data_IF_219876653621
#
_entry.id   IF_219876653621
#
_cell.length_a   1.000
_cell.length_b   1.000
_cell.length_c   1.000
_cell.angle_alpha   90.00
_cell.angle_beta   90.00
_cell.angle_gamma   90.00
#
_symmetry.space_group_name_H-M   'P 1'
#
loop_
_entity.id
_entity.type
_entity.pdbx_description
1 polymer ?
#
# COMPACT_ATOMS: atom_id res chain seq x y z
N UNK A 1 -6.57 24.55 24.09
CA UNK A 1 -7.72 22.70 24.01
C UNK A 1 -7.28 21.96 22.92
N UNK A 2 -6.11 21.47 22.80
CA UNK A 2 -5.84 20.54 21.80
C UNK A 2 -6.29 18.51 21.82
N UNK A 3 -6.66 18.15 20.51
CA UNK A 3 -6.23 17.18 20.59
C UNK A 3 -7.66 16.12 20.88
N UNK A 4 -8.97 15.81 20.53
CA UNK A 4 -9.40 14.11 20.17
C UNK A 4 -9.16 14.26 19.16
N UNK A 5 -7.53 14.32 19.39
CA UNK A 5 -6.88 12.91 17.78
C UNK A 5 -7.85 11.91 17.77
N UNK A 6 -9.22 11.81 17.01
CA UNK A 6 -9.92 10.77 17.18
C UNK A 6 -9.49 9.05 17.01
N UNK A 7 -9.74 8.26 17.92
CA UNK A 7 -8.96 7.26 18.30
C UNK A 7 -9.92 5.88 17.36
N UNK A 8 -10.34 6.54 16.68
CA UNK A 8 -11.39 5.52 15.44
C UNK A 8 -10.25 4.66 15.04
N UNK A 9 -10.74 3.07 15.08
CA UNK A 9 -10.18 2.44 14.05
C UNK A 9 -9.77 2.71 12.77
N UNK A 10 -8.56 2.69 11.99
CA UNK A 10 -8.78 2.49 10.39
C UNK A 10 -8.66 1.55 9.54
N UNK A 11 -10.01 1.38 9.25
CA UNK A 11 -10.59 0.80 8.23
C UNK A 11 -9.35 0.40 7.13
N UNK A 12 -8.87 -0.46 6.88
CA UNK A 12 -8.13 -0.59 5.33
C UNK A 12 -8.77 -1.55 4.54
N UNK A 13 -8.54 -1.27 2.98
CA UNK A 13 -9.17 -2.58 2.11
C UNK A 13 -7.92 -2.33 1.13
N UNK A 14 -7.29 -3.39 0.56
CA UNK A 14 -6.38 -3.08 -0.65
C UNK A 14 -6.15 -4.18 -1.49
N UNK A 15 -6.44 -3.27 -2.83
CA UNK A 15 -6.72 -4.41 -3.94
C UNK A 15 -5.52 -4.36 -4.93
N UNK A 16 -5.15 -5.37 -5.39
CA UNK A 16 -4.01 -5.14 -6.78
C UNK A 16 -4.92 -6.12 -8.22
N UNK A 17 -4.90 -5.16 -9.25
CA UNK A 17 -5.69 -5.31 -10.34
C UNK A 17 -5.29 -4.68 -11.86
N UNK A 18 -5.94 -5.01 -12.97
CA UNK A 18 -5.46 -4.91 -14.14
C UNK A 18 -6.67 -3.67 -14.69
N UNK A 19 -6.20 -2.19 -14.92
CA UNK A 19 -7.47 -1.14 -15.58
C UNK A 19 -8.00 -2.11 -16.49
N UNK A 20 -8.59 -1.33 -17.80
CA UNK A 20 -9.38 -1.48 -18.76
C UNK A 20 -8.85 -1.28 -19.82
N UNK A 21 -7.20 -0.62 -19.83
CA UNK A 21 -5.76 -0.65 -20.20
C UNK A 21 -4.80 -1.92 -20.18
N UNK A 22 -5.01 -2.66 -19.31
CA UNK A 22 -4.41 -3.53 -19.06
C UNK A 22 -3.04 -3.49 -17.86
N UNK A 23 -3.23 -2.21 -17.69
CA UNK A 23 -2.30 -1.77 -16.68
C UNK A 23 -2.96 -2.14 -15.60
N UNK A 24 -1.60 -2.77 -14.63
CA UNK A 24 -1.73 -3.24 -13.16
C UNK A 24 -1.76 -1.90 -12.54
N UNK A 25 -2.59 -1.95 -11.04
CA UNK A 25 -2.72 -1.28 -10.01
C UNK A 25 -2.49 -1.76 -8.53
N UNK A 26 -2.73 -0.91 -7.77
CA UNK A 26 -2.47 -1.14 -6.39
C UNK A 26 -3.48 -0.05 -6.10
N UNK A 27 -4.61 -0.39 -5.36
CA UNK A 27 -5.87 0.60 -4.65
C UNK A 27 -5.84 0.23 -3.52
N UNK A 28 -5.59 1.31 -2.46
CA UNK A 28 -5.73 1.23 -0.75
C UNK A 28 -6.68 2.47 -0.51
N UNK A 29 -8.03 1.74 0.18
CA UNK A 29 -8.58 2.40 0.47
C UNK A 29 -8.89 2.35 2.22
N UNK A 30 -8.74 3.56 2.60
CA UNK A 30 -8.97 4.04 4.10
C UNK A 30 -10.35 4.59 4.57
N UNK A 31 -11.17 4.05 5.42
CA UNK A 31 -11.92 5.27 6.10
C UNK A 31 -11.37 5.77 7.29
N UNK A 32 -10.78 6.80 7.25
CA UNK A 32 -10.00 7.43 8.20
C UNK A 32 -10.86 8.77 8.27
N UNK A 33 -11.68 8.62 9.82
CA UNK A 33 -12.81 9.73 9.91
C UNK A 33 -12.32 11.28 10.14
N UNK A 34 -10.95 11.18 10.75
CA UNK A 34 -10.59 11.66 11.72
C UNK A 34 -8.53 12.08 11.16
N UNK A 35 -8.33 11.23 10.44
CA UNK A 35 -6.55 11.04 10.55
C UNK A 35 -6.25 11.79 9.24
N UNK A 36 -5.06 12.06 8.81
CA UNK A 36 -4.78 12.50 7.74
C UNK A 36 -3.82 11.43 7.28
N UNK A 37 -3.18 10.54 6.16
CA UNK A 37 -2.92 9.56 5.71
C UNK A 37 -1.51 10.39 5.19
N UNK A 38 -0.78 9.84 5.78
CA UNK A 38 1.53 9.76 5.16
C UNK A 38 1.74 9.09 4.29
N UNK A 39 1.46 7.81 4.94
CA UNK A 39 1.97 6.76 3.94
C UNK A 39 1.46 5.52 4.01
N UNK A 40 1.31 4.80 2.87
CA UNK A 40 0.91 3.51 2.54
C UNK A 40 2.14 2.52 3.08
N UNK A 41 2.05 1.59 3.72
CA UNK A 41 3.22 0.88 3.69
C UNK A 41 3.08 -0.79 3.42
N UNK A 42 3.46 -1.24 2.50
CA UNK A 42 2.86 -2.41 1.90
C UNK A 42 4.20 -3.27 2.33
N UNK A 43 3.90 -4.51 2.81
CA UNK A 43 5.23 -5.26 3.31
C UNK A 43 4.64 -7.13 2.27
N UNK A 44 5.83 -7.56 2.17
CA UNK A 44 5.97 -8.70 1.04
C UNK A 44 6.41 -9.99 2.00
N UNK A 45 5.92 -10.76 2.26
CA UNK A 45 6.42 -12.25 2.92
C UNK A 45 6.99 -13.51 1.95
N UNK A 46 7.97 -14.34 2.02
CA UNK A 46 7.40 -15.38 1.15
C UNK A 46 7.30 -16.61 2.95
N UNK A 47 7.14 -17.55 2.44
CA UNK A 47 6.90 -18.51 2.79
C UNK A 47 8.30 -19.02 4.35
N UNK A 48 9.16 -18.46 4.01
CA UNK A 48 10.39 -19.04 4.90
C UNK A 48 10.53 -17.67 6.00
N UNK A 49 9.14 -16.63 5.50
CA UNK A 49 9.46 -15.20 6.52
C UNK A 49 10.14 -14.44 5.99
N UNK A 50 11.05 -14.49 4.82
CA UNK A 50 12.15 -13.12 4.47
C UNK A 50 11.01 -12.06 3.75
N UNK A 51 10.82 -10.93 4.43
CA UNK A 51 10.47 -9.85 3.95
C UNK A 51 10.83 -8.43 3.66
N UNK A 52 10.16 -7.74 2.37
CA UNK A 52 10.15 -6.74 2.26
C UNK A 52 8.93 -5.61 2.21
N UNK A 53 9.94 -4.31 2.74
CA UNK A 53 8.79 -3.06 2.58
C UNK A 53 9.14 -2.19 1.68
N UNK A 54 7.68 -1.58 0.62
CA UNK A 54 7.66 -0.88 0.37
C UNK A 54 6.79 0.47 1.01
N UNK A 55 7.58 1.42 0.88
CA UNK A 55 6.65 2.79 1.55
C UNK A 55 6.68 3.48 0.61
N UNK A 56 5.03 4.50 0.62
CA UNK A 56 4.75 5.11 -0.67
C UNK A 56 4.68 6.07 0.55
N UNK A 57 5.05 7.41 0.04
CA UNK A 57 4.82 8.79 0.50
C UNK A 57 3.52 9.43 -0.12
N UNK A 58 2.78 10.06 0.73
CA UNK A 58 1.41 10.78 0.33
C UNK A 58 1.34 12.28 0.08
N UNK A 59 1.27 12.66 -0.36
CA UNK A 59 0.89 14.19 -0.77
C UNK A 59 -0.36 14.62 0.39
N UNK A 60 -0.68 16.15 1.06
CA UNK A 60 -1.32 16.43 1.64
C UNK A 60 -2.33 16.86 0.75
N UNK A 61 -1.98 17.15 -0.11
CA UNK A 61 -3.47 17.63 -1.17
C UNK A 61 -4.01 16.26 -1.85
N UNK A 62 -3.69 15.15 -1.15
CA UNK A 62 -4.96 13.63 -1.43
C UNK A 62 -5.39 13.91 -0.51
N UNK A 63 -6.81 14.95 -0.90
CA UNK A 63 -7.93 15.61 -0.14
C UNK A 63 -8.55 14.42 0.16
N UNK A 64 -9.08 13.76 1.39
CA UNK A 64 -10.18 12.55 2.06
C UNK A 64 -11.55 13.50 1.34
N UNK A 65 -12.21 12.60 0.65
CA UNK A 65 -13.66 12.61 0.43
C UNK A 65 -14.06 11.95 1.10
N UNK A 66 -14.69 13.01 2.69
CA UNK A 66 -15.63 13.01 3.63
C UNK A 66 -15.59 11.68 4.03
N UNK A 67 -14.57 11.35 4.80
CA UNK A 67 -13.85 9.90 5.41
C UNK A 67 -13.29 9.29 4.79
N UNK A 68 -13.74 8.96 3.43
CA UNK A 68 -12.82 7.90 2.46
C UNK A 68 -11.52 8.42 1.66
N UNK A 69 -10.30 7.97 2.35
CA UNK A 69 -9.76 8.07 1.25
C UNK A 69 -9.37 6.60 0.12
N UNK A 70 -8.92 7.11 -0.75
CA UNK A 70 -8.72 6.39 -2.32
C UNK A 70 -7.33 6.15 -2.11
N UNK A 71 -6.03 5.89 -2.30
CA UNK A 71 -5.08 6.05 -3.37
C UNK A 71 -4.94 4.94 -4.00
N UNK A 72 -4.59 5.10 -5.24
CA UNK A 72 -4.10 4.26 -6.42
C UNK A 72 -3.11 4.55 -7.01
N UNK A 73 -2.20 3.30 -7.14
CA UNK A 73 -0.80 3.75 -7.69
C UNK A 73 -0.61 2.71 -8.71
N UNK A 74 0.25 3.19 -9.63
CA UNK A 74 0.33 2.00 -11.10
C UNK A 74 1.55 1.18 -10.61
N UNK A 75 1.31 0.26 -10.75
CA UNK A 75 1.88 -1.25 -10.15
C UNK A 75 2.33 -1.84 -11.42
N UNK A 76 3.13 -2.64 -11.23
CA UNK A 76 4.13 -3.83 -12.27
C UNK A 76 4.50 -5.33 -11.67
N UNK A 77 4.39 -6.18 -11.74
CA UNK A 77 4.85 -7.83 -11.85
C UNK A 77 6.50 -7.80 -11.43
N UNK A 78 6.91 -8.60 -10.87
CA UNK A 78 8.15 -8.72 -10.87
C UNK A 78 8.53 -10.03 -10.25
N UNK A 79 9.35 -10.48 -10.55
CA UNK A 79 10.13 -11.98 -9.45
C UNK A 79 9.86 -11.85 -8.13
N UNK A 80 10.05 -12.40 -7.08
CA UNK A 80 10.25 -12.14 -6.06
C UNK A 80 11.36 -11.98 -5.62
N UNK A 81 12.24 -12.78 -6.53
CA UNK A 81 14.27 -12.90 -6.27
C UNK A 81 14.38 -11.39 -6.59
N UNK A 82 13.18 -10.48 -7.34
CA UNK A 82 14.27 -9.62 -8.32
C UNK A 82 13.73 -8.22 -6.89
N UNK A 83 12.29 -8.53 -6.51
CA UNK A 83 12.22 -7.62 -5.30
C UNK A 83 13.41 -7.52 -4.17
N UNK A 84 13.57 -8.91 -3.89
CA UNK A 84 14.96 -9.42 -2.80
C UNK A 84 15.96 -8.32 -2.97
N UNK A 85 16.71 -8.63 -4.22
CA UNK A 85 17.55 -7.59 -5.00
C UNK A 85 17.34 -6.27 -4.56
N UNK A 86 16.18 -5.81 -5.29
CA UNK A 86 15.74 -4.19 -5.30
C UNK A 86 15.79 -3.51 -3.82
N UNK A 87 15.42 -4.34 -2.83
CA UNK A 87 15.35 -3.84 -1.47
C UNK A 87 16.27 -4.80 -0.62
N UNK A 88 16.81 -4.00 -0.05
CA UNK A 88 17.76 -4.83 1.26
C UNK A 88 17.06 -5.12 2.42
N UNK A 89 17.47 -5.93 3.29
CA UNK A 89 17.03 -6.85 4.74
C UNK A 89 16.98 -5.52 5.44
N UNK A 90 16.04 -5.22 6.63
CA UNK A 90 16.09 -3.98 7.23
C UNK A 90 15.84 -2.70 6.58
N UNK A 91 15.31 -2.97 5.13
CA UNK A 91 15.81 -1.19 4.86
C UNK A 91 14.04 -1.56 3.88
N UNK A 92 13.35 -0.32 3.83
CA UNK A 92 12.72 0.02 2.52
C UNK A 92 12.76 0.67 1.35
N UNK A 93 12.05 0.44 0.09
CA UNK A 93 12.13 0.48 -0.91
C UNK A 93 10.75 2.08 -0.78
N UNK A 94 11.17 3.33 -0.91
CA UNK A 94 10.64 4.24 -0.56
C UNK A 94 10.29 4.62 -2.44
N UNK A 95 8.75 5.38 -2.38
CA UNK A 95 7.92 5.71 -3.64
C UNK A 95 7.76 7.14 -3.39
N UNK A 96 7.22 8.13 -4.21
CA UNK A 96 6.79 9.47 -3.72
C UNK A 96 5.71 8.95 -4.79
N UNK A 97 4.33 9.49 -4.05
CA UNK A 97 3.06 9.36 -4.92
C UNK A 97 2.47 10.05 -5.99
N UNK A 98 3.67 10.92 -5.76
CA UNK A 98 3.40 12.11 -7.53
C UNK A 98 4.66 11.65 -8.62
N UNK A 99 5.62 10.55 -8.56
CA UNK A 99 6.25 10.37 -9.23
C UNK A 99 5.61 9.08 -10.31
N UNK A 100 6.50 8.86 -11.36
CA UNK A 100 5.98 8.26 -12.55
C UNK A 100 6.36 6.53 -11.87
N UNK A 101 6.90 6.48 -10.82
CA UNK A 101 7.77 5.37 -10.47
C UNK A 101 6.03 4.21 -9.71
N UNK A 102 6.57 2.62 -10.65
CA UNK A 102 5.27 1.69 -10.39
C UNK A 102 5.50 0.88 -9.07
N UNK A 103 5.12 0.28 -8.34
CA UNK A 103 4.93 -0.39 -6.85
C UNK A 103 5.10 -1.65 -7.50
N UNK A 104 6.26 -2.16 -7.34
CA UNK A 104 6.47 -3.88 -7.58
C UNK A 104 5.67 -4.67 -6.54
N UNK A 105 4.85 -5.28 -7.50
CA UNK A 105 4.24 -6.60 -6.95
C UNK A 105 4.70 -8.41 -7.38
N UNK A 106 4.90 -8.94 -6.48
CA UNK A 106 5.72 -10.27 -6.94
C UNK A 106 4.72 -10.94 -7.46
N UNK A 107 5.05 -11.46 -8.54
CA UNK A 107 4.46 -12.40 -9.91
C UNK A 107 3.93 -13.90 -9.09
N UNK A 108 4.85 -14.11 -8.10
CA UNK A 108 4.86 -15.60 -7.17
C UNK A 108 3.35 -15.59 -5.91
N UNK A 109 2.47 -15.25 -6.89
CA UNK A 109 1.13 -14.91 -5.71
C UNK A 109 1.29 -15.85 -4.95
N UNK A 110 1.13 -17.07 -5.31
CA UNK A 110 0.84 -18.37 -3.72
C UNK A 110 1.91 -18.50 -3.34
N UNK A 111 2.90 -18.32 -3.75
CA UNK A 111 4.62 -17.84 -3.19
C UNK A 111 4.67 -17.14 -1.73
N UNK A 112 4.41 -15.81 -2.23
CA UNK A 112 4.45 -14.07 -0.88
C UNK A 112 3.29 -13.68 -0.95
N UNK A 113 2.92 -13.26 0.44
CA UNK A 113 1.83 -12.78 0.91
C UNK A 113 2.28 -11.49 1.03
N UNK A 114 1.01 -10.43 0.04
CA UNK A 114 1.23 -8.96 0.34
C UNK A 114 0.21 -8.61 1.43
N UNK A 115 0.76 -7.77 2.24
CA UNK A 115 -0.24 -6.94 3.10
C UNK A 115 0.11 -5.42 3.47
N UNK A 116 -0.73 -4.92 3.74
CA UNK A 116 -0.48 -3.02 3.57
C UNK A 116 -1.26 -2.55 4.72
N UNK A 117 -0.30 -1.38 5.07
CA UNK A 117 -1.26 -0.29 6.21
C UNK A 117 -0.77 1.51 6.16
N UNK A 118 -1.50 1.75 6.40
CA UNK A 118 -1.87 3.27 6.12
C UNK A 118 -1.28 4.06 7.97
N UNK A 119 -0.33 4.79 7.17
CA UNK A 119 0.51 5.24 8.32
C UNK A 119 -0.65 6.65 8.38
N UNK A 120 -0.64 7.79 9.77
CA UNK A 120 -1.10 8.94 9.82
C UNK A 120 -0.11 9.93 10.15
N UNK A 121 -0.21 10.98 9.46
CA UNK A 121 0.77 12.37 9.88
C UNK A 121 1.20 12.36 11.23
N UNK A 122 0.82 11.50 12.42
CA UNK A 122 1.06 11.43 13.64
C UNK A 122 2.50 10.42 13.67
N UNK A 123 2.25 9.38 13.37
CA UNK A 123 3.29 8.48 12.42
C UNK A 123 2.77 7.50 13.28
N UNK A 124 0.98 7.28 13.40
CA UNK A 124 0.91 6.15 13.71
C UNK A 124 0.38 4.92 12.73
N UNK A 125 0.49 3.78 12.80
CA UNK A 125 0.22 2.63 12.13
C UNK A 125 -0.95 1.97 11.82
N UNK A 126 -1.85 1.93 11.11
CA UNK A 126 -3.04 0.90 11.20
C UNK A 126 -2.97 -0.55 11.02
N UNK A 127 -3.83 -1.41 11.23
CA UNK A 127 -3.58 -2.91 10.88
C UNK A 127 -3.11 -3.26 9.79
N UNK A 128 -2.58 -4.29 9.59
CA UNK A 128 -2.11 -4.62 8.24
C UNK A 128 -3.47 -5.74 7.45
N UNK A 129 -3.83 -5.08 6.29
CA UNK A 129 -4.86 -6.09 5.86
C UNK A 129 -3.91 -6.67 4.23
N UNK A 130 -4.57 -7.71 3.98
CA UNK A 130 -4.14 -8.25 3.14
C UNK A 130 -4.16 -7.85 1.67
N UNK A 131 -3.39 -7.68 0.75
CA UNK A 131 -4.02 -7.42 -0.81
C UNK A 131 -4.68 -8.16 -1.40
N UNK A 132 -5.72 -7.87 -1.52
CA UNK A 132 -6.69 -8.77 -2.50
C UNK A 132 -6.81 -8.73 -4.01
N UNK A 133 -6.83 -9.95 -5.11
CA UNK A 133 -7.00 -9.41 -5.94
C UNK A 133 -8.35 -9.43 -6.81
N UNK A 134 -8.23 -8.53 -7.62
CA UNK A 134 -9.31 -8.59 -8.57
C UNK A 134 -9.19 -8.83 -9.70
N UNK A 135 -9.20 -10.16 -10.47
CA UNK A 135 -8.95 -10.30 -12.07
C UNK A 135 -10.39 -9.91 -12.63
N UNK A 136 -10.55 -8.57 -13.06
CA UNK A 136 -11.81 -8.40 -14.23
C UNK A 136 -11.31 -9.42 -15.15
N UNK A 137 -11.48 -10.55 -15.66
CA UNK A 137 -12.10 -11.39 -16.72
C UNK A 137 -12.23 -10.77 -18.15
N UNK A 138 -11.97 -10.58 -18.74
CA UNK A 138 -12.94 -9.83 -20.17
C UNK A 138 -13.82 -10.35 -20.25
#
# INVERSE_FOLDING_TARGET
MFDHCAEGPVTIAAHAGTDARGELYLSVYALVPSREASRVRLVMSDAEGDARAIVVDLHPEHKALEYVVLHYFSAQEQPWRTIQAMIPRNSAYRIDARSSAKVPLPYERDEVTCVVAIEDRCGRLGNFVPVVEYNAAP
#
